data_IF_166948354771
#
_entry.id   IF_166948354771
#
_cell.length_a   1.000
_cell.length_b   1.000
_cell.length_c   1.000
_cell.angle_alpha   90.00
_cell.angle_beta   90.00
_cell.angle_gamma   90.00
#
_symmetry.space_group_name_H-M   'P 1'
#
loop_
_entity.id
_entity.type
_entity.pdbx_description
1 polymer ?
#
# COMPACT_ATOMS: atom_id res chain seq x y z
N UNK A 1 65.91 50.35 -7.31
CA UNK A 1 65.35 50.88 -6.72
C UNK A 1 64.00 50.12 -6.99
N UNK A 2 63.19 48.81 -6.44
CA UNK A 2 62.85 48.15 -6.37
C UNK A 2 61.12 48.51 -6.20
N UNK A 3 60.33 48.42 -7.19
CA UNK A 3 58.76 48.51 -7.20
C UNK A 3 58.26 47.11 -7.52
N UNK A 4 58.07 46.27 -6.17
CA UNK A 4 57.47 45.18 -6.28
C UNK A 4 55.93 45.49 -6.11
N UNK A 5 55.05 45.33 -7.52
CA UNK A 5 53.45 45.39 -7.09
C UNK A 5 52.72 44.46 -6.48
N UNK A 6 52.82 44.41 -4.98
CA UNK A 6 52.10 43.34 -4.62
C UNK A 6 50.53 43.22 -4.98
N UNK A 7 50.08 42.44 -5.46
CA UNK A 7 48.65 41.40 -5.77
C UNK A 7 48.20 41.25 -4.93
N UNK A 8 47.10 41.35 -4.01
CA UNK A 8 46.74 41.18 -2.71
C UNK A 8 45.81 40.30 -3.82
N UNK A 9 45.77 38.42 -3.84
CA UNK A 9 44.50 38.48 -3.87
C UNK A 9 44.07 38.25 -2.76
N UNK A 10 42.70 38.40 -2.64
CA UNK A 10 42.01 38.48 -1.81
C UNK A 10 40.79 37.43 -2.58
N UNK A 11 41.31 36.12 -1.15
CA UNK A 11 40.48 35.15 -1.36
C UNK A 11 39.37 35.11 -0.74
N UNK A 12 38.85 35.55 -1.20
CA UNK A 12 36.82 35.46 -0.87
C UNK A 12 36.74 34.40 -0.64
N UNK A 13 36.85 33.65 0.98
CA UNK A 13 36.42 32.87 1.05
C UNK A 13 35.11 32.08 1.04
N UNK A 14 34.95 31.18 0.13
CA UNK A 14 33.64 30.80 0.00
C UNK A 14 33.22 30.49 1.18
N UNK A 15 32.12 31.25 1.85
CA UNK A 15 31.55 30.48 2.94
C UNK A 15 30.49 29.35 2.64
N UNK A 16 31.36 28.12 2.77
CA UNK A 16 30.55 26.93 3.05
C UNK A 16 29.78 26.77 4.20
N UNK A 17 29.02 27.65 4.03
CA UNK A 17 27.72 27.09 4.75
C UNK A 17 27.76 25.73 4.73
N UNK A 18 26.91 24.93 5.75
CA UNK A 18 26.96 23.47 5.47
C UNK A 18 25.64 23.34 4.86
N UNK A 19 25.95 22.69 3.59
CA UNK A 19 24.56 22.47 2.73
C UNK A 19 23.20 21.58 3.54
N UNK A 20 22.43 22.41 3.72
CA UNK A 20 21.10 21.76 4.25
C UNK A 20 20.86 20.43 3.57
N UNK A 21 20.51 19.63 4.19
CA UNK A 21 19.78 18.91 3.20
C UNK A 21 18.23 18.66 2.88
N UNK A 22 17.78 18.45 1.39
CA UNK A 22 16.78 18.75 1.46
C UNK A 22 15.68 17.64 1.35
N UNK A 23 14.78 17.39 2.30
CA UNK A 23 14.00 16.51 2.73
C UNK A 23 13.06 16.46 1.39
N UNK A 24 12.99 15.53 0.47
CA UNK A 24 12.02 15.45 -0.77
C UNK A 24 10.70 13.96 0.40
N UNK A 25 9.63 14.55 0.07
CA UNK A 25 8.63 14.00 0.77
C UNK A 25 8.48 13.03 -0.64
N UNK A 26 8.03 11.64 -0.61
CA UNK A 26 8.04 10.88 -1.50
C UNK A 26 6.22 10.13 -1.47
N UNK A 27 5.39 10.03 -2.20
CA UNK A 27 4.19 9.17 -1.93
C UNK A 27 3.97 8.17 -2.46
N UNK A 28 4.84 7.16 -2.06
CA UNK A 28 4.98 5.59 -2.92
C UNK A 28 3.30 5.24 -2.74
N UNK A 29 3.29 4.82 -3.73
CA UNK A 29 1.75 3.60 -3.85
C UNK A 29 1.75 2.79 -4.31
N UNK A 30 1.65 1.64 -2.64
CA UNK A 30 2.05 0.54 -2.82
C UNK A 30 1.19 -0.52 -4.08
N UNK A 31 1.77 -1.46 -4.68
CA UNK A 31 1.34 -2.11 -5.39
C UNK A 31 1.07 -3.69 -4.77
N UNK A 32 -0.39 -3.54 -4.92
CA UNK A 32 -0.61 -5.43 -4.70
C UNK A 32 -0.12 -6.48 -5.81
N UNK A 33 0.78 -7.58 -4.33
CA UNK A 33 1.08 -8.89 -5.28
C UNK A 33 -0.34 -9.36 -5.97
N UNK A 34 -0.24 -9.79 -7.65
CA UNK A 34 -1.38 -10.85 -7.78
C UNK A 34 -2.22 -11.26 -6.95
N UNK A 35 -1.61 -12.22 -6.48
CA UNK A 35 -2.46 -13.15 -5.82
C UNK A 35 -3.42 -12.71 -4.39
N UNK A 36 -2.88 -11.44 -3.84
CA UNK A 36 -3.72 -10.45 -3.24
C UNK A 36 -4.94 -9.86 -4.15
N UNK A 37 -5.01 -9.78 -5.83
CA UNK A 37 -5.91 -9.46 -5.75
C UNK A 37 -7.28 -10.71 -6.77
N UNK A 38 -6.86 -11.78 -6.15
CA UNK A 38 -7.46 -12.87 -6.73
C UNK A 38 -8.88 -12.92 -5.83
N UNK A 39 -10.03 -13.56 -6.49
CA UNK A 39 -11.37 -13.59 -5.23
C UNK A 39 -10.93 -14.40 -4.41
N UNK A 40 -12.08 -14.11 -3.30
CA UNK A 40 -12.20 -15.45 -2.13
C UNK A 40 -12.80 -16.27 -3.21
N UNK A 41 -12.93 -17.90 -2.79
CA UNK A 41 -13.99 -18.96 -3.15
C UNK A 41 -15.48 -18.49 -2.85
N UNK A 42 -16.49 -18.93 -3.63
CA UNK A 42 -17.66 -18.18 -3.83
C UNK A 42 -18.13 -19.52 -2.92
N UNK A 43 -19.51 -19.34 -2.07
CA UNK A 43 -20.14 -19.98 -1.27
C UNK A 43 -20.59 -21.20 -2.10
N UNK A 44 -20.35 -22.20 -1.48
CA UNK A 44 -20.91 -23.59 -2.24
C UNK A 44 -22.22 -23.65 -2.47
N UNK A 45 -23.49 -23.99 -3.28
CA UNK A 45 -24.80 -24.10 -3.44
C UNK A 45 -25.30 -25.45 -2.59
N UNK A 46 -26.41 -25.01 -2.32
CA UNK A 46 -27.35 -25.88 -1.69
C UNK A 46 -27.30 -27.61 -2.75
N UNK A 47 -27.28 -28.62 -2.17
CA UNK A 47 -27.76 -29.28 -2.65
C UNK A 47 -28.83 -29.39 -2.42
N UNK A 48 -29.89 -30.25 -3.51
CA UNK A 48 -31.33 -30.45 -3.64
C UNK A 48 -32.26 -31.62 -2.96
N UNK A 49 -31.98 -31.34 -1.66
CA UNK A 49 -32.32 -31.72 -0.28
C UNK A 49 -32.47 -31.12 0.73
N UNK A 50 -33.00 -31.43 1.54
CA UNK A 50 -33.04 -30.89 3.06
C UNK A 50 -32.03 -31.00 3.59
N UNK A 51 -31.19 -30.31 4.58
CA UNK A 51 -30.11 -30.33 5.38
C UNK A 51 -30.70 -30.33 6.86
N UNK A 52 -29.57 -31.58 7.56
CA UNK A 52 -29.99 -30.88 8.85
C UNK A 52 -29.58 -29.84 9.48
N UNK A 53 -30.36 -29.84 10.87
CA UNK A 53 -29.80 -28.74 11.47
C UNK A 53 -28.26 -28.44 12.04
N UNK A 54 -27.19 -29.96 12.20
CA UNK A 54 -26.27 -30.05 12.10
C UNK A 54 -25.54 -29.62 10.91
N UNK A 55 -25.82 -29.87 9.51
CA UNK A 55 -25.34 -29.56 8.91
C UNK A 55 -25.56 -28.07 8.43
N UNK A 56 -26.78 -27.25 8.37
CA UNK A 56 -26.31 -25.80 8.73
C UNK A 56 -26.07 -25.34 9.20
N UNK A 57 -25.60 -25.70 10.76
CA UNK A 57 -25.12 -24.72 12.15
C UNK A 57 -23.25 -25.57 11.41
N UNK A 58 -23.19 -26.15 11.43
CA UNK A 58 -21.36 -26.46 11.25
C UNK A 58 -21.03 -26.58 10.32
N UNK A 59 -21.76 -26.85 8.89
CA UNK A 59 -20.73 -26.37 8.01
C UNK A 59 -20.90 -25.75 7.03
N UNK A 60 -22.23 -25.23 6.87
CA UNK A 60 -23.02 -24.28 6.06
C UNK A 60 -23.02 -22.52 6.22
N UNK A 61 -23.76 -22.77 7.84
CA UNK A 61 -24.27 -21.09 7.82
C UNK A 61 -22.81 -20.23 8.13
N UNK A 62 -21.54 -21.29 9.12
CA UNK A 62 -20.18 -20.41 9.23
C UNK A 62 -19.07 -20.53 7.89
N UNK A 63 -19.76 -21.13 7.38
CA UNK A 63 -18.50 -21.43 5.94
C UNK A 63 -18.98 -19.85 5.01
N UNK A 64 -20.18 -20.15 4.64
CA UNK A 64 -20.43 -18.82 3.90
C UNK A 64 -20.76 -17.52 4.86
N UNK A 65 -21.04 -17.32 6.00
CA UNK A 65 -20.29 -16.19 6.32
C UNK A 65 -19.09 -15.86 6.33
N UNK A 66 -18.04 -16.64 6.25
CA UNK A 66 -16.66 -16.39 6.10
C UNK A 66 -16.04 -16.24 5.06
N UNK A 67 -16.58 -16.97 3.99
CA UNK A 67 -15.99 -16.80 2.69
C UNK A 67 -16.76 -15.47 2.07
N UNK A 68 -18.08 -14.82 2.51
CA UNK A 68 -18.69 -13.42 2.22
C UNK A 68 -17.66 -12.66 2.85
N UNK A 69 -17.38 -12.72 3.94
CA UNK A 69 -16.65 -11.82 4.76
C UNK A 69 -15.07 -11.68 4.34
N UNK A 70 -14.69 -12.61 3.87
CA UNK A 70 -13.30 -12.86 2.97
C UNK A 70 -13.31 -11.89 1.59
N UNK A 71 -14.40 -12.03 0.88
CA UNK A 71 -14.68 -11.25 0.00
C UNK A 71 -14.84 -10.42 -0.36
N UNK A 72 -15.57 -9.56 0.75
CA UNK A 72 -15.90 -8.14 1.25
C UNK A 72 -14.09 -7.54 1.92
N UNK A 73 -13.63 -8.16 3.19
CA UNK A 73 -12.56 -7.64 2.99
C UNK A 73 -11.41 -7.51 2.07
N UNK A 74 -11.40 -8.39 1.18
CA UNK A 74 -10.30 -8.51 -0.35
C UNK A 74 -10.49 -7.26 -1.27
N UNK A 75 -11.88 -7.08 -1.47
CA UNK A 75 -12.55 -6.17 -2.49
C UNK A 75 -12.00 -5.02 -1.77
N UNK A 76 -12.51 -4.39 -0.58
CA UNK A 76 -12.34 -3.02 0.12
C UNK A 76 -11.14 -2.97 0.29
N UNK A 77 -9.77 -4.02 0.62
CA UNK A 77 -8.35 -3.72 0.79
C UNK A 77 -8.01 -3.15 -0.78
N UNK A 78 -8.33 -4.22 -1.87
CA UNK A 78 -7.91 -3.49 -3.40
C UNK A 78 -8.67 -2.50 -3.63
N UNK A 79 -9.86 -1.97 -3.42
CA UNK A 79 -10.32 -0.87 -3.59
C UNK A 79 -9.75 0.36 -2.96
N UNK A 80 -8.86 -0.13 -1.90
CA UNK A 80 -8.42 1.57 -0.93
C UNK A 80 -6.85 1.80 -1.44
N UNK A 81 -6.41 0.58 -2.30
CA UNK A 81 -5.10 0.56 -2.78
C UNK A 81 -5.11 1.14 -4.15
N UNK A 82 -6.45 0.84 -4.52
CA UNK A 82 -6.28 1.50 -6.36
C UNK A 82 -7.01 2.90 -6.41
N UNK A 83 -7.52 3.36 -4.98
CA UNK A 83 -8.05 4.78 -5.04
C UNK A 83 -9.49 4.65 -5.19
N UNK A 84 -10.21 3.64 -5.90
CA UNK A 84 -11.55 2.96 -5.83
C UNK A 84 -12.22 3.41 -4.36
N UNK A 85 -14.06 3.73 -4.85
CA UNK A 85 -14.65 4.30 -3.29
C UNK A 85 -15.34 2.76 -3.98
N UNK A 86 -16.07 2.01 -2.99
CA UNK A 86 -16.49 0.69 -3.14
C UNK A 86 -17.99 1.37 -3.02
N UNK A 87 -19.15 0.74 -3.77
CA UNK A 87 -20.35 1.23 -3.63
C UNK A 87 -21.03 1.30 -2.27
#
# INVERSE_FOLDING_TARGET
MATVAGWSAIASACSTAPDKPTVKVEFLRPELPAASRQPCADPVRLPARDLTAAEVTASWGRDRAGLRICEARRAAAVAAIDGVALP
#
